data_IF_096776984326
#
_entry.id   IF_096776984326
#
_cell.length_a   1.000
_cell.length_b   1.000
_cell.length_c   1.000
_cell.angle_alpha   90.00
_cell.angle_beta   90.00
_cell.angle_gamma   90.00
#
_symmetry.space_group_name_H-M   'P 1'
#
loop_
_entity.id
_entity.type
_entity.pdbx_description
1 polymer ?
#
# COMPACT_ATOMS: atom_id res chain seq x y z
N UNK A 1 46.67 12.73 -2.91
CA UNK A 1 45.82 13.52 -3.06
C UNK A 1 44.52 12.77 -3.07
N UNK A 2 43.59 13.21 -1.73
CA UNK A 2 42.51 12.07 -1.05
C UNK A 2 41.26 12.02 -2.32
N UNK A 3 41.04 10.80 -2.68
CA UNK A 3 39.43 10.54 -2.91
C UNK A 3 38.64 9.90 -1.83
N UNK A 4 37.82 10.13 -1.36
CA UNK A 4 36.70 9.91 -0.58
C UNK A 4 35.57 9.49 -1.87
N UNK A 5 35.32 8.17 -2.16
CA UNK A 5 34.01 7.75 -2.76
C UNK A 5 33.43 6.47 -1.85
N UNK A 6 32.36 6.78 -0.79
CA UNK A 6 31.22 7.49 -1.13
C UNK A 6 30.60 6.51 -0.50
N UNK A 7 30.13 5.71 0.72
CA UNK A 7 29.50 5.05 1.21
C UNK A 7 27.62 5.56 0.89
N UNK A 8 27.54 5.14 -0.24
CA UNK A 8 26.01 4.81 -0.37
C UNK A 8 25.35 3.96 0.69
N UNK A 9 25.54 4.86 2.36
CA UNK A 9 24.10 4.57 2.70
C UNK A 9 22.93 4.79 2.19
N UNK A 10 22.19 3.24 1.59
CA UNK A 10 21.01 3.65 1.07
C UNK A 10 20.55 3.71 2.47
N UNK A 11 20.36 4.96 3.04
CA UNK A 11 19.18 6.12 3.95
C UNK A 11 18.02 4.94 3.32
N UNK A 12 17.39 3.73 3.55
CA UNK A 12 15.76 3.83 2.90
C UNK A 12 15.62 4.82 4.07
N UNK A 13 15.06 5.97 3.37
CA UNK A 13 14.04 6.96 3.69
C UNK A 13 12.88 6.10 4.97
N UNK A 14 13.54 5.90 5.76
CA UNK A 14 12.01 5.36 6.86
C UNK A 14 11.22 7.04 6.65
N UNK A 15 10.17 6.52 5.65
CA UNK A 15 9.32 7.51 5.53
C UNK A 15 8.73 7.47 6.82
N UNK A 16 8.89 8.79 7.78
CA UNK A 16 8.29 8.86 8.91
C UNK A 16 7.17 9.80 8.17
N UNK A 17 6.36 9.30 7.43
CA UNK A 17 4.72 9.54 7.46
C UNK A 17 4.50 9.39 8.83
N UNK A 18 3.84 10.50 9.79
CA UNK A 18 3.38 10.17 11.68
C UNK A 18 3.55 8.77 11.69
N UNK A 19 5.03 9.02 13.41
CA UNK A 19 5.05 7.87 13.90
C UNK A 19 3.84 7.09 14.78
N UNK A 20 3.21 6.58 13.56
CA UNK A 20 2.23 5.54 13.97
C UNK A 20 1.97 4.20 13.32
N UNK A 21 1.21 3.32 13.38
CA UNK A 21 1.37 1.75 13.40
C UNK A 21 0.98 0.78 11.86
N UNK A 22 1.87 -0.06 10.83
CA UNK A 22 1.32 -0.15 10.24
C UNK A 22 0.07 -0.28 9.70
N UNK A 23 -1.00 -0.21 10.29
CA UNK A 23 -2.33 -0.35 10.77
C UNK A 23 -2.81 1.18 10.35
N UNK A 24 -2.22 2.02 10.98
CA UNK A 24 -2.90 3.35 10.56
C UNK A 24 -2.05 4.01 9.41
N UNK A 25 -1.32 3.43 8.90
CA UNK A 25 -0.48 4.11 7.67
C UNK A 25 -1.58 3.52 6.97
N UNK A 26 -2.32 2.27 7.06
CA UNK A 26 -3.08 1.29 6.31
C UNK A 26 -4.56 1.85 6.03
N UNK A 27 -4.92 2.45 7.25
CA UNK A 27 -6.27 3.25 7.16
C UNK A 27 -6.25 4.50 6.39
N UNK A 28 -4.87 5.58 6.83
CA UNK A 28 -4.48 6.90 5.61
C UNK A 28 -4.76 6.36 4.37
N UNK A 29 -3.98 5.13 3.97
CA UNK A 29 -3.91 4.97 2.76
C UNK A 29 -4.80 3.77 1.80
N UNK A 30 -5.88 3.83 2.38
CA UNK A 30 -7.14 3.17 1.69
C UNK A 30 -8.20 4.19 1.74
N UNK A 31 -8.03 5.00 2.53
CA UNK A 31 -9.10 6.81 2.36
C UNK A 31 -8.26 6.93 1.13
N UNK A 32 -7.48 7.46 1.23
CA UNK A 32 -6.77 8.28 -0.09
C UNK A 32 -6.49 7.41 -1.17
N UNK A 33 -6.67 5.97 -1.18
CA UNK A 33 -7.20 5.03 -2.27
C UNK A 33 -8.38 5.20 -2.76
N UNK A 34 -9.27 5.12 -2.03
CA UNK A 34 -10.55 5.34 -2.22
C UNK A 34 -11.24 6.86 -3.08
N UNK A 35 -10.45 7.92 -1.94
CA UNK A 35 -10.60 9.47 -2.86
C UNK A 35 -10.35 9.49 -4.07
N UNK A 36 -9.19 8.87 -4.49
CA UNK A 36 -8.46 8.48 -6.35
C UNK A 36 -9.03 7.97 -6.71
N UNK A 37 -10.00 6.75 -6.38
CA UNK A 37 -10.51 6.23 -7.22
C UNK A 37 -12.11 6.49 -7.36
N UNK A 38 -12.78 6.75 -6.73
CA UNK A 38 -13.93 7.15 -6.13
C UNK A 38 -14.79 7.76 -8.13
N UNK A 39 -13.91 8.12 -8.75
CA UNK A 39 -14.39 8.42 -9.95
C UNK A 39 -14.46 7.53 -11.15
N UNK A 40 -13.59 6.48 -10.90
CA UNK A 40 -13.53 5.18 -11.73
C UNK A 40 -14.26 3.97 -11.39
N UNK A 41 -15.05 3.76 -12.21
CA UNK A 41 -15.94 2.42 -12.06
C UNK A 41 -15.27 1.09 -11.82
N UNK A 42 -14.18 1.14 -12.08
CA UNK A 42 -13.43 -0.25 -11.89
C UNK A 42 -12.89 -0.89 -10.37
N UNK A 43 -12.67 0.30 -9.68
CA UNK A 43 -12.43 0.30 -8.50
C UNK A 43 -13.24 0.80 -7.20
N UNK A 44 -14.43 1.66 -8.05
CA UNK A 44 -15.43 2.19 -6.93
C UNK A 44 -16.70 1.19 -7.31
N UNK A 45 -17.26 0.27 -6.91
CA UNK A 45 -18.67 -0.39 -6.68
C UNK A 45 -19.99 0.09 -6.04
N UNK A 46 -19.42 1.49 -5.77
CA UNK A 46 -20.73 2.36 -5.23
C UNK A 46 -20.48 2.42 -3.65
N UNK A 47 -19.87 1.29 -3.22
CA UNK A 47 -19.44 1.68 -1.43
C UNK A 47 -18.86 2.85 -1.30
N UNK A 48 -19.35 3.63 -0.19
CA UNK A 48 -19.02 4.55 0.40
C UNK A 48 -17.80 4.45 1.24
N UNK A 49 -16.44 5.21 1.96
CA UNK A 49 -15.51 4.49 2.75
C UNK A 49 -16.23 4.92 3.87
N UNK A 50 -15.76 4.07 4.74
CA UNK A 50 -16.00 4.19 6.29
C UNK A 50 -14.54 3.69 7.30
N UNK A 51 -14.32 4.85 7.74
CA UNK A 51 -12.69 4.80 8.43
C UNK A 51 -12.83 3.61 9.72
N UNK A 52 -11.96 2.98 9.60
CA UNK A 52 -12.06 1.90 10.45
C UNK A 52 -11.80 2.15 11.82
N UNK A 53 -12.72 1.65 12.85
CA UNK A 53 -12.67 1.77 14.21
C UNK A 53 -11.56 1.35 14.99
N UNK A 54 -11.00 2.05 16.16
CA UNK A 54 -10.20 1.79 16.54
C UNK A 54 -9.58 0.01 17.17
N UNK A 55 -10.95 -0.85 17.40
CA UNK A 55 -11.04 -2.10 17.84
C UNK A 55 -10.33 -3.26 16.52
N UNK A 56 -11.11 -2.23 15.15
CA UNK A 56 -10.53 -2.96 14.14
C UNK A 56 -8.86 -2.39 13.79
N UNK A 57 -8.44 -1.46 14.05
CA UNK A 57 -6.87 -1.15 14.01
C UNK A 57 -6.07 -2.01 15.17
N UNK A 58 -6.67 -2.03 15.98
CA UNK A 58 -6.34 -2.95 16.84
C UNK A 58 -6.14 -4.75 16.72
N UNK A 59 -6.94 -4.93 16.43
CA UNK A 59 -7.27 -6.13 15.38
C UNK A 59 -5.59 -6.70 14.30
N UNK A 60 -6.21 -5.62 13.29
CA UNK A 60 -5.01 -5.45 12.74
C UNK A 60 -3.48 -5.70 12.97
N UNK A 61 -3.19 -4.62 13.72
CA UNK A 61 -1.90 -4.90 14.96
C UNK A 61 -1.37 -6.19 15.44
N UNK A 62 -2.41 -6.73 15.93
CA UNK A 62 -2.59 -8.31 16.37
C UNK A 62 -2.42 -9.13 15.32
N UNK A 63 -2.88 -9.35 14.36
CA UNK A 63 -2.52 -10.18 13.06
C UNK A 63 -1.11 -9.55 12.19
N UNK A 64 -0.68 -8.73 12.07
CA UNK A 64 0.40 -7.97 11.20
C UNK A 64 1.77 -7.87 12.11
N UNK A 65 1.50 -8.37 13.67
CA UNK A 65 2.46 -9.03 14.43
C UNK A 65 3.27 -10.37 13.76
N UNK A 66 2.75 -10.81 13.08
CA UNK A 66 2.89 -12.58 12.52
C UNK A 66 3.80 -11.72 11.17
N UNK A 67 3.60 -10.91 10.64
CA UNK A 67 4.41 -9.92 9.44
C UNK A 67 5.96 -10.10 9.96
N UNK A 68 6.50 -10.60 8.73
CA UNK A 68 8.34 -10.17 8.72
C UNK A 68 8.36 -8.46 8.79
N UNK A 69 9.21 -7.76 8.97
CA UNK A 69 9.56 -6.59 8.63
C UNK A 69 9.76 -6.10 7.40
N UNK A 70 10.29 -7.32 6.25
CA UNK A 70 10.45 -6.97 5.28
C UNK A 70 8.80 -7.32 4.19
N UNK A 71 8.15 -8.01 5.22
CA UNK A 71 6.53 -7.86 4.30
C UNK A 71 6.06 -6.75 4.81
N UNK A 72 6.12 -5.90 5.75
CA UNK A 72 5.78 -4.47 6.11
C UNK A 72 6.10 -3.51 5.50
N UNK A 73 7.60 -3.69 5.15
CA UNK A 73 7.77 -2.69 4.38
C UNK A 73 7.81 -2.81 3.10
N UNK A 74 7.14 -3.75 1.96
CA UNK A 74 6.66 -3.80 1.20
C UNK A 74 5.10 -3.39 0.77
N UNK A 75 4.64 -3.49 2.06
CA UNK A 75 3.50 -3.11 2.01
C UNK A 75 2.67 -1.23 2.06
N UNK A 76 3.99 -1.16 3.20
CA UNK A 76 4.45 0.40 3.11
C UNK A 76 4.95 0.99 1.62
N UNK A 77 5.78 0.41 1.01
CA UNK A 77 6.44 0.75 0.09
C UNK A 77 5.36 0.73 -1.25
N UNK A 78 4.63 -0.15 -1.55
CA UNK A 78 3.31 -0.50 -1.91
C UNK A 78 2.37 0.86 -2.03
N UNK A 79 2.04 1.20 -0.70
CA UNK A 79 0.98 1.91 -0.34
C UNK A 79 1.59 3.65 -0.85
N UNK A 80 3.00 3.82 -0.60
CA UNK A 80 3.65 5.13 -1.19
C UNK A 80 3.87 5.17 -2.74
N UNK A 81 3.61 4.36 -3.42
CA UNK A 81 3.73 4.28 -4.66
C UNK A 81 2.47 4.44 -4.84
N UNK A 82 1.00 3.56 -4.53
CA UNK A 82 -0.14 4.16 -5.34
C UNK A 82 -0.39 5.85 -4.54
N UNK A 83 -0.24 6.49 -2.99
CA UNK A 83 -0.35 7.67 -3.30
C UNK A 83 0.20 8.24 -3.82
N UNK A 84 1.20 8.21 -4.81
CA UNK A 84 2.28 9.18 -5.65
C UNK A 84 1.22 8.83 -7.05
N UNK A 85 0.02 7.79 -7.10
CA UNK A 85 -0.46 7.98 -8.55
C UNK A 85 -1.40 9.30 -8.50
N UNK A 86 -1.62 9.51 -10.09
CA UNK A 86 -2.81 10.56 -9.91
C UNK A 86 -4.32 10.20 -9.94
N UNK A 87 -5.29 11.20 -9.40
CA UNK A 87 -6.32 10.48 -9.23
C UNK A 87 -7.36 10.37 -10.48
N UNK A 88 -7.89 8.83 -10.13
CA UNK A 88 -8.16 8.62 -11.45
C UNK A 88 -9.80 9.31 -11.69
N UNK A 89 -9.72 9.15 -13.27
CA UNK A 89 -11.16 9.96 -13.43
C UNK A 89 -11.66 8.80 -14.85
N UNK A 90 -12.70 8.87 -16.21
CA UNK A 90 -13.23 8.58 -16.26
C UNK A 90 -12.30 7.95 -17.64
N UNK A 91 -11.50 9.24 -18.08
CA UNK A 91 -10.38 9.38 -19.03
C UNK A 91 -9.17 8.96 -18.99
N UNK A 92 -9.24 8.79 -17.36
CA UNK A 92 -7.49 7.92 -17.40
C UNK A 92 -7.60 7.01 -16.78
N UNK A 93 -8.73 6.21 -16.42
CA UNK A 93 -9.02 4.47 -16.20
C UNK A 93 -7.91 3.92 -16.20
N UNK A 94 -7.72 3.70 -17.45
CA UNK A 94 -6.61 2.68 -18.18
C UNK A 94 -5.41 3.01 -17.48
N UNK A 95 -4.75 3.96 -17.78
CA UNK A 95 -3.71 4.65 -16.84
C UNK A 95 -3.80 4.68 -15.71
N UNK A 96 -4.32 4.46 -14.90
CA UNK A 96 -4.72 4.36 -13.31
C UNK A 96 -4.74 3.18 -13.02
N UNK A 97 -5.19 2.25 -13.77
CA UNK A 97 -5.15 0.70 -13.33
C UNK A 97 -3.22 0.27 -13.72
N UNK A 98 -3.03 0.42 -15.52
CA UNK A 98 -1.82 0.29 -15.51
C UNK A 98 -0.34 0.63 -14.26
N UNK A 99 -0.90 1.87 -14.13
CA UNK A 99 0.45 2.46 -13.12
C UNK A 99 0.13 1.58 -11.77
N UNK A 100 -1.09 1.10 -11.24
CA UNK A 100 -1.85 0.55 -9.92
C UNK A 100 -1.47 -0.58 -10.14
N UNK A 101 -1.13 -1.64 -11.14
CA UNK A 101 -0.64 -2.98 -11.33
C UNK A 101 0.82 -3.02 -10.98
N UNK A 102 1.47 -1.91 -11.83
CA UNK A 102 3.10 -1.07 -11.93
C UNK A 102 3.60 -1.47 -10.26
N UNK A 103 2.71 -0.58 -9.42
CA UNK A 103 2.56 -0.37 -7.95
C UNK A 103 3.12 -1.81 -7.36
N UNK A 104 2.23 -2.53 -7.72
CA UNK A 104 1.78 -3.98 -7.00
C UNK A 104 2.72 -4.81 -7.20
N UNK A 105 3.02 -5.34 -8.57
CA UNK A 105 4.34 -6.05 -9.00
C UNK A 105 5.83 -5.43 -8.72
N UNK A 106 5.80 -4.48 -8.61
CA UNK A 106 7.17 -4.00 -8.01
C UNK A 106 7.63 -4.00 -6.21
N UNK A 107 6.16 -3.97 -5.60
CA UNK A 107 6.52 -4.01 -4.41
C UNK A 107 6.12 -5.12 -3.04
N UNK A 108 4.56 -5.89 -3.87
CA UNK A 108 4.00 -6.63 -3.78
C UNK A 108 4.40 -8.24 -3.71
N UNK A 109 5.87 -8.17 -4.55
CA UNK A 109 5.86 -9.30 -5.15
C UNK A 109 6.68 -10.35 -4.08
N UNK A 110 6.65 -12.13 -3.86
CA UNK A 110 6.89 -12.26 -2.88
C UNK A 110 6.83 -11.70 -1.39
N UNK A 111 5.41 -11.55 -1.33
CA UNK A 111 5.14 -11.01 0.52
C UNK A 111 4.41 -12.29 0.21
N UNK A 112 4.49 -12.69 2.04
CA UNK A 112 4.07 -13.40 2.65
C UNK A 112 2.50 -13.64 2.77
N UNK A 113 1.95 -15.11 2.18
CA UNK A 113 0.62 -15.19 2.26
C UNK A 113 -0.21 -14.85 3.51
N UNK A 114 0.63 -15.25 4.72
CA UNK A 114 0.09 -15.13 5.89
C UNK A 114 -0.04 -13.36 6.70
N UNK A 115 0.80 -12.94 5.62
CA UNK A 115 1.25 -11.01 6.22
C UNK A 115 0.19 -10.62 5.63
N UNK A 116 -0.08 -11.20 3.92
CA UNK A 116 -1.40 -10.59 3.11
C UNK A 116 -2.78 -10.87 3.37
N UNK A 117 -2.67 -11.89 4.13
CA UNK A 117 -4.05 -12.43 5.03
C UNK A 117 -4.36 -11.69 6.21
N UNK A 118 -3.22 -11.13 6.62
CA UNK A 118 -3.51 -10.05 7.79
C UNK A 118 -3.46 -8.58 7.83
N UNK A 119 -3.51 -7.89 6.78
CA UNK A 119 -3.84 -6.45 5.84
C UNK A 119 -5.54 -7.07 5.19
N UNK A 120 -6.17 -6.33 5.85
CA UNK A 120 -7.56 -6.42 4.75
C UNK A 120 -8.01 -5.01 4.54
N UNK A 121 -6.66 -4.79 4.43
CA UNK A 121 -6.79 -3.11 3.57
C UNK A 121 -6.94 -3.26 1.72
N UNK A 122 -8.41 -2.60 0.81
CA UNK A 122 -8.60 -2.70 -0.12
C UNK A 122 -7.53 -2.49 -1.28
N UNK A 123 -6.96 -1.71 -1.47
CA UNK A 123 -5.53 -1.93 -2.01
C UNK A 123 -4.63 -2.65 -2.07
N UNK A 124 -4.40 -3.21 -1.01
CA UNK A 124 -3.58 -3.59 -0.92
C UNK A 124 -4.14 -5.67 -1.40
N UNK A 125 -5.41 -5.82 -0.82
CA UNK A 125 -5.54 -7.28 -1.66
C UNK A 125 -5.60 -7.05 -3.03
N UNK A 126 -6.61 -6.20 -3.65
CA UNK A 126 -6.69 -5.78 -5.10
C UNK A 126 -5.28 -5.61 -5.97
N UNK A 127 -4.01 -5.18 -5.36
CA UNK A 127 -2.58 -4.99 -5.81
C UNK A 127 -2.10 -6.44 -5.59
N UNK A 128 -2.61 -7.55 -4.36
CA UNK A 128 -1.48 -8.83 -4.27
C UNK A 128 -2.43 -9.69 -5.15
N UNK A 129 -3.53 -9.82 -5.54
CA UNK A 129 -4.38 -10.52 -6.79
C UNK A 129 -3.46 -10.41 -8.37
N UNK A 130 -3.28 -9.18 -8.24
CA UNK A 130 -2.61 -8.85 -9.91
C UNK A 130 -0.72 -9.67 -9.17
N UNK A 131 -0.13 -9.66 -9.00
CA UNK A 131 0.75 -10.71 -8.19
C UNK A 131 0.91 -12.03 -7.98
N UNK A 132 -0.53 -12.24 -7.07
CA UNK A 132 -0.27 -13.64 -6.94
C UNK A 132 -1.71 -14.14 -7.45
N UNK A 133 -1.88 -14.41 -8.66
CA UNK A 133 -2.92 -15.16 -8.83
C UNK A 133 -3.57 -16.56 -8.98
N UNK A 134 -3.58 -17.22 -7.47
CA UNK A 134 -3.60 -17.85 -7.01
C UNK A 134 -5.54 -18.57 -7.02
#
# INVERSE_FOLDING_TARGET
>A
MKRLIGAFAVVSLSLMGCGGSLCDDLADSDKDFYEKTKACSSFNDGTPYTEPTEAQLEQCEQQTKSCTDADKDKIRDFNSCVADLDKCTAATEQQFTNSFAGCALSHLANISDTCLSSVGEDSVRQGARLVNPR
#
